data_IF_263563470870
#
_entry.id   IF_263563470870
#
_cell.length_a   1.000
_cell.length_b   1.000
_cell.length_c   1.000
_cell.angle_alpha   90.00
_cell.angle_beta   90.00
_cell.angle_gamma   90.00
#
_symmetry.space_group_name_H-M   'P 1'
#
loop_
_entity.id
_entity.type
_entity.pdbx_description
1 polymer ?
#
# COMPACT_ATOMS: atom_id res chain seq x y z
N UNK A 1 -2.35 -5.98 17.62
CA UNK A 1 -0.84 -5.99 18.22
C UNK A 1 -0.36 -7.11 17.64
N UNK A 2 0.20 -6.83 16.40
CA UNK A 2 1.00 -7.05 15.39
C UNK A 2 2.01 -8.06 15.53
N UNK A 3 3.16 -7.65 15.63
CA UNK A 3 4.58 -8.34 16.00
C UNK A 3 4.99 -9.22 17.03
N UNK A 4 3.98 -9.08 17.76
CA UNK A 4 4.08 -10.08 19.20
C UNK A 4 3.97 -12.14 18.50
N UNK A 5 3.18 -11.94 17.83
CA UNK A 5 2.71 -13.75 17.09
C UNK A 5 4.05 -13.92 16.29
N UNK A 6 4.49 -12.57 15.65
CA UNK A 6 5.32 -13.29 14.63
C UNK A 6 7.03 -13.27 15.22
N UNK A 7 7.06 -12.32 16.22
CA UNK A 7 8.50 -12.50 16.80
C UNK A 7 8.36 -13.52 17.64
N UNK A 8 7.63 -14.14 18.09
CA UNK A 8 7.52 -15.48 18.95
C UNK A 8 7.74 -16.84 17.72
N UNK A 9 7.03 -16.70 16.52
CA UNK A 9 7.45 -17.70 16.27
C UNK A 9 8.71 -17.80 14.96
N UNK A 10 9.30 -16.53 14.85
CA UNK A 10 10.24 -16.01 14.30
C UNK A 10 11.68 -16.94 15.46
N UNK A 11 11.46 -16.51 16.34
CA UNK A 11 11.99 -17.03 17.51
C UNK A 11 12.68 -18.68 17.97
N UNK A 12 11.20 -19.20 17.50
CA UNK A 12 10.92 -20.91 17.77
C UNK A 12 11.66 -21.42 16.61
N UNK A 13 11.26 -20.42 15.21
CA UNK A 13 12.12 -20.67 13.82
C UNK A 13 13.58 -21.25 14.32
N UNK A 14 14.04 -20.22 15.00
CA UNK A 14 15.11 -20.27 15.19
C UNK A 14 15.63 -20.73 16.20
N UNK A 15 14.98 -21.64 17.05
CA UNK A 15 15.25 -22.48 18.06
C UNK A 15 16.17 -21.27 19.67
N UNK A 16 15.52 -20.15 18.96
CA UNK A 16 16.36 -19.80 20.49
C UNK A 16 15.67 -19.43 21.88
N UNK A 17 16.06 -18.72 23.08
CA UNK A 17 15.65 -18.00 23.93
C UNK A 17 15.26 -17.00 23.91
N UNK A 18 14.42 -16.23 24.75
CA UNK A 18 13.92 -14.71 24.36
C UNK A 18 15.56 -13.67 24.43
N UNK A 19 16.37 -14.63 25.70
CA UNK A 19 17.64 -13.89 25.87
C UNK A 19 18.15 -13.76 24.74
N UNK A 20 18.70 -15.22 23.64
CA UNK A 20 19.49 -15.28 23.11
C UNK A 20 19.14 -14.38 21.72
N UNK A 21 17.58 -14.41 21.63
CA UNK A 21 17.30 -13.47 20.42
C UNK A 21 17.10 -12.19 20.72
N UNK A 22 16.99 -11.61 21.73
CA UNK A 22 17.46 -10.04 22.32
C UNK A 22 18.74 -10.18 21.98
N UNK A 23 19.91 -10.69 22.48
CA UNK A 23 21.14 -10.17 22.05
C UNK A 23 21.12 -9.88 20.55
N UNK A 24 20.85 -11.54 19.82
CA UNK A 24 20.47 -10.93 18.28
C UNK A 24 20.38 -9.52 18.00
N UNK A 25 18.87 -9.20 18.27
CA UNK A 25 18.71 -7.83 17.33
C UNK A 25 19.12 -6.73 18.68
N UNK A 26 19.73 -7.06 19.55
CA UNK A 26 20.97 -5.97 20.38
C UNK A 26 19.80 -5.00 21.35
N UNK A 27 18.49 -5.84 21.83
CA UNK A 27 17.57 -5.17 22.66
C UNK A 27 17.84 -5.49 23.74
N UNK A 28 17.03 -5.61 25.13
CA UNK A 28 16.73 -6.26 26.41
C UNK A 28 15.58 -7.61 26.27
N UNK A 29 15.78 -8.78 26.72
CA UNK A 29 15.32 -9.81 27.06
C UNK A 29 13.82 -9.04 27.41
N UNK A 30 13.68 -8.48 28.13
CA UNK A 30 12.42 -7.70 28.69
C UNK A 30 11.59 -7.51 27.76
N UNK A 31 12.69 -6.84 26.98
CA UNK A 31 11.52 -6.14 25.66
C UNK A 31 10.92 -7.22 24.48
N UNK A 32 11.93 -7.99 24.11
CA UNK A 32 11.25 -9.24 23.42
C UNK A 32 9.53 -9.71 24.25
N UNK A 33 10.09 -9.95 25.28
CA UNK A 33 8.34 -10.24 26.13
C UNK A 33 7.83 -9.57 26.57
N UNK A 34 7.21 -8.01 26.07
CA UNK A 34 6.76 -7.08 26.20
C UNK A 34 6.68 -7.32 24.72
N UNK A 35 7.25 -7.33 23.47
CA UNK A 35 6.59 -7.60 22.25
C UNK A 35 5.87 -8.66 21.71
N UNK A 36 6.47 -9.84 22.17
CA UNK A 36 5.85 -11.32 22.06
C UNK A 36 4.71 -11.23 22.66
N UNK A 37 4.17 -10.38 24.09
CA UNK A 37 3.04 -10.15 24.63
C UNK A 37 2.04 -9.01 24.29
N UNK A 38 2.55 -8.27 23.07
CA UNK A 38 1.90 -7.51 22.79
C UNK A 38 1.57 -6.12 23.65
N UNK A 39 2.89 -5.88 24.89
CA UNK A 39 2.48 -5.06 25.51
C UNK A 39 3.13 -3.56 25.13
N UNK A 40 4.41 -3.44 23.91
CA UNK A 40 4.75 -2.67 23.69
C UNK A 40 5.08 -3.19 22.12
N UNK A 41 5.30 -2.32 21.22
CA UNK A 41 6.06 -2.39 19.67
C UNK A 41 7.63 -2.07 19.37
N UNK A 42 8.59 -3.12 18.27
CA UNK A 42 9.36 -2.80 18.55
C UNK A 42 9.75 -1.04 17.86
N UNK A 43 10.97 -0.27 18.28
CA UNK A 43 11.35 0.58 17.47
C UNK A 43 11.70 0.02 15.98
N UNK A 44 12.05 1.59 15.38
CA UNK A 44 12.21 1.35 13.95
C UNK A 44 13.67 0.38 14.22
N UNK A 45 14.88 0.52 14.44
CA UNK A 45 15.74 0.05 13.96
C UNK A 45 15.42 -1.54 14.48
N UNK A 46 14.66 -2.05 15.19
CA UNK A 46 14.54 -3.34 15.72
C UNK A 46 13.30 -3.65 14.55
N UNK A 47 12.67 -2.98 14.31
CA UNK A 47 11.71 -3.91 13.13
C UNK A 47 12.71 -3.79 11.58
N UNK A 48 13.33 -2.89 11.27
CA UNK A 48 14.35 -3.11 10.28
C UNK A 48 15.02 -4.91 10.59
N UNK A 49 15.47 -5.61 11.26
CA UNK A 49 16.26 -6.41 11.54
C UNK A 49 14.94 -7.12 11.52
N UNK A 50 14.04 -7.12 12.22
CA UNK A 50 12.68 -8.10 12.36
C UNK A 50 12.23 -8.41 11.07
N UNK A 51 12.32 -7.53 10.18
CA UNK A 51 11.83 -7.83 8.72
C UNK A 51 12.39 -8.68 8.09
N UNK A 52 13.54 -8.38 8.18
CA UNK A 52 14.82 -9.13 7.38
C UNK A 52 15.05 -10.74 7.63
N UNK A 53 14.77 -10.54 8.91
CA UNK A 53 14.67 -12.34 9.72
C UNK A 53 13.71 -12.91 9.39
N UNK A 54 12.46 -12.34 9.20
CA UNK A 54 11.26 -12.98 8.66
C UNK A 54 11.03 -13.14 7.38
N UNK A 55 11.44 -12.18 6.96
CA UNK A 55 11.63 -13.00 4.99
C UNK A 55 12.96 -13.81 5.10
N UNK A 56 13.69 -13.71 5.21
CA UNK A 56 14.58 -14.86 5.86
C UNK A 56 14.10 -16.55 5.83
N UNK A 57 12.94 -16.48 6.69
CA UNK A 57 12.79 -17.38 7.48
C UNK A 57 11.46 -17.41 7.08
N UNK A 58 10.76 -17.21 6.16
CA UNK A 58 9.60 -16.86 5.42
C UNK A 58 8.02 -17.00 6.53
N UNK A 59 8.80 -16.18 7.76
CA UNK A 59 7.33 -16.09 8.72
C UNK A 59 6.88 -14.71 8.43
N UNK A 60 5.33 -14.64 8.42
CA UNK A 60 4.78 -13.60 8.23
C UNK A 60 5.06 -12.94 9.62
N UNK A 61 5.57 -11.37 9.58
CA UNK A 61 5.61 -10.53 10.56
C UNK A 61 4.92 -9.02 10.85
N UNK A 62 3.28 -9.32 9.80
CA UNK A 62 2.14 -8.76 9.99
C UNK A 62 1.19 -9.60 10.10
N UNK A 63 0.25 -9.45 11.22
CA UNK A 63 -1.06 -9.71 10.66
C UNK A 63 -1.42 -9.22 9.54
N UNK A 64 -2.23 -9.40 8.39
CA UNK A 64 -2.48 -9.16 7.32
C UNK A 64 -3.38 -7.47 7.49
N UNK A 65 -2.97 -7.18 8.42
CA UNK A 65 -3.19 -5.61 8.20
C UNK A 65 -2.24 -4.71 7.25
N UNK A 66 -3.23 -3.68 6.31
CA UNK A 66 -2.76 -3.71 5.12
C UNK A 66 -2.17 -2.36 5.64
N UNK A 67 -0.74 -2.61 5.26
CA UNK A 67 0.09 -1.21 5.55
C UNK A 67 -0.37 -0.11 4.98
N UNK A 68 -0.76 0.03 3.77
CA UNK A 68 -1.43 1.26 3.21
C UNK A 68 -2.76 1.79 4.04
N UNK A 69 -4.11 0.56 4.46
CA UNK A 69 -4.94 1.43 5.09
C UNK A 69 -4.48 1.62 6.68
N UNK A 70 -2.92 1.28 6.78
CA UNK A 70 -2.28 1.80 8.41
C UNK A 70 -1.73 3.23 7.77
N UNK A 71 -1.01 3.78 7.19
CA UNK A 71 -0.25 4.66 6.28
C UNK A 71 -2.08 5.70 6.13
N UNK A 72 -2.90 5.64 5.83
CA UNK A 72 -3.57 6.20 5.50
C UNK A 72 -4.67 6.99 6.67
N UNK A 73 -4.52 5.98 7.38
CA UNK A 73 -5.59 6.47 8.89
C UNK A 73 -4.62 7.47 9.70
N UNK A 74 -2.75 6.88 9.45
CA UNK A 74 -2.04 7.86 10.75
C UNK A 74 -1.77 9.30 9.29
N UNK A 75 -2.42 9.35 8.42
CA UNK A 75 -1.78 10.58 7.41
C UNK A 75 -3.25 11.12 7.18
N UNK A 76 -4.31 10.99 7.29
CA UNK A 76 -5.34 11.48 7.08
C UNK A 76 -5.36 12.79 7.48
N UNK A 77 -4.95 13.89 7.97
CA UNK A 77 -5.16 15.43 7.83
C UNK A 77 -3.98 16.11 7.07
N UNK A 78 -2.94 15.10 6.59
CA UNK A 78 -1.70 15.28 5.93
C UNK A 78 -2.10 16.31 4.53
N UNK A 79 -1.78 17.59 4.13
CA UNK A 79 -2.44 17.97 2.89
C UNK A 79 -2.12 17.53 1.54
N UNK A 80 -1.20 16.66 1.75
CA UNK A 80 -0.98 15.45 0.45
C UNK A 80 -1.90 14.46 -0.16
N UNK A 81 -1.89 13.76 1.18
CA UNK A 81 -3.36 12.27 1.54
C UNK A 81 -4.50 13.37 0.31
N UNK A 82 -4.97 14.51 1.20
CA UNK A 82 -6.30 15.55 0.94
C UNK A 82 -5.91 15.43 -1.20
N UNK A 83 -4.88 15.88 -1.26
CA UNK A 83 -4.71 15.80 -2.12
C UNK A 83 -4.88 15.05 -3.55
N UNK A 84 -4.07 14.20 -2.67
CA UNK A 84 -4.55 12.60 -3.74
C UNK A 84 -5.70 11.98 -3.56
N UNK A 85 -6.21 12.41 -2.92
CA UNK A 85 -7.63 11.95 -3.22
C UNK A 85 -8.97 13.21 -4.23
N UNK A 86 -8.44 14.33 -4.39
CA UNK A 86 -8.69 15.10 -5.49
C UNK A 86 -8.33 15.15 -6.50
N UNK A 87 -9.39 14.62 -7.83
CA UNK A 87 -8.98 14.89 -8.72
C UNK A 87 -9.51 16.02 -9.73
N UNK A 88 -9.01 16.57 -10.55
CA UNK A 88 -8.99 17.72 -11.49
C UNK A 88 -10.50 18.03 -11.50
N UNK A 89 -11.63 17.17 -12.01
CA UNK A 89 -12.93 17.53 -12.02
C UNK A 89 -13.40 18.00 -10.81
N UNK A 90 -12.85 17.71 -9.83
CA UNK A 90 -13.17 18.59 -8.20
C UNK A 90 -12.87 20.33 -8.80
N UNK A 91 -11.96 20.74 -9.17
CA UNK A 91 -11.77 22.15 -9.59
C UNK A 91 -12.91 22.55 -10.58
N UNK A 92 -13.42 21.77 -11.18
CA UNK A 92 -14.85 22.55 -12.19
C UNK A 92 -15.76 22.43 -11.20
N UNK A 93 -16.58 21.50 -10.32
CA UNK A 93 -17.66 22.07 -9.54
C UNK A 93 -17.18 23.33 -8.46
N UNK A 94 -15.90 23.54 -8.30
CA UNK A 94 -15.63 24.79 -7.26
C UNK A 94 -15.96 25.95 -8.24
N UNK A 95 -14.71 26.22 -9.70
CA UNK A 95 -15.59 26.99 -10.22
C UNK A 95 -16.63 27.76 -10.83
N UNK A 96 -17.74 26.51 -10.95
CA UNK A 96 -18.79 26.66 -11.02
C UNK A 96 -19.85 27.35 -9.59
N UNK A 97 -19.01 27.07 -8.70
CA UNK A 97 -19.34 27.67 -7.39
C UNK A 97 -19.27 28.80 -6.94
N UNK A 98 -17.92 29.60 -7.68
CA UNK A 98 -17.95 30.77 -7.53
C UNK A 98 -16.37 30.44 -6.38
N UNK A 99 -15.74 29.37 -6.22
CA UNK A 99 -15.13 28.59 -4.67
C UNK A 99 -13.12 28.62 -5.22
N UNK A 100 -12.72 28.95 -4.42
CA UNK A 100 -11.37 28.82 -4.78
C UNK A 100 -10.81 27.40 -5.62
N UNK A 101 -9.94 27.45 -6.48
CA UNK A 101 -9.43 26.45 -6.73
C UNK A 101 -8.45 25.76 -5.50
N UNK A 102 -8.30 23.92 -5.51
CA UNK A 102 -7.09 23.41 -5.14
C UNK A 102 -6.42 22.01 -5.23
N UNK A 103 -5.57 22.31 -4.76
CA UNK A 103 -3.96 21.20 -5.26
C UNK A 103 -5.37 20.11 -5.78
N UNK A 104 -4.37 18.89 -6.91
CA UNK A 104 -5.26 17.86 -7.64
C UNK A 104 -4.14 16.86 -7.45
N UNK A 105 -4.71 15.49 -8.00
CA UNK A 105 -3.68 14.24 -7.54
C UNK A 105 -2.74 14.37 -8.94
N UNK A 106 -3.03 14.87 -10.19
CA UNK A 106 -2.36 14.10 -11.12
C UNK A 106 -0.83 14.38 -10.89
N UNK A 107 0.02 15.62 -10.30
CA UNK A 107 1.37 15.40 -10.41
C UNK A 107 1.39 14.10 -9.21
N UNK A 108 1.19 14.11 -8.43
CA UNK A 108 1.55 12.82 -7.14
C UNK A 108 1.10 12.19 -7.86
N UNK A 109 0.30 11.42 -9.23
CA UNK A 109 -0.19 10.41 -9.57
C UNK A 109 1.01 10.05 -10.34
N UNK A 110 1.29 10.59 -11.27
CA UNK A 110 2.54 10.92 -11.59
C UNK A 110 4.11 10.10 -11.34
N UNK A 111 4.14 11.09 -9.93
CA UNK A 111 5.32 10.56 -8.78
C UNK A 111 4.97 9.77 -8.21
N UNK A 112 3.93 8.71 -7.82
CA UNK A 112 3.57 7.55 -7.63
C UNK A 112 3.77 6.63 -8.07
N UNK A 113 3.26 6.68 -9.66
CA UNK A 113 3.68 5.65 -10.42
C UNK A 113 4.78 5.30 -10.48
N UNK A 114 5.89 6.26 -10.70
CA UNK A 114 7.18 5.78 -10.50
C UNK A 114 8.06 5.33 -9.61
N UNK A 115 6.93 5.54 -8.32
CA UNK A 115 7.75 5.14 -6.98
C UNK A 115 7.10 3.82 -7.12
N UNK A 116 5.78 3.46 -7.28
CA UNK A 116 4.89 2.25 -7.47
C UNK A 116 5.98 1.10 -8.22
N UNK A 117 6.16 1.64 -9.61
CA UNK A 117 7.18 0.83 -10.50
C UNK A 117 8.35 -0.12 -10.06
N UNK A 118 8.84 1.68 -9.37
CA UNK A 118 10.37 0.88 -8.54
C UNK A 118 10.07 -0.04 -7.82
N UNK A 119 9.26 -0.09 -6.54
CA UNK A 119 8.58 -1.16 -5.71
C UNK A 119 8.13 -2.29 -6.16
N UNK A 120 7.73 -2.21 -7.55
CA UNK A 120 7.75 -3.74 -8.00
C UNK A 120 8.57 -4.34 -8.92
N UNK A 121 9.55 -3.32 -8.96
CA UNK A 121 10.81 -3.46 -9.82
C UNK A 121 11.78 -4.69 -8.59
N UNK A 122 11.68 -4.34 -7.37
CA UNK A 122 12.68 -4.60 -6.43
C UNK A 122 11.98 -5.85 -5.62
N UNK A 123 10.77 -5.81 -5.72
CA UNK A 123 9.72 -7.28 -5.36
C UNK A 123 10.21 -8.15 -6.48
N UNK A 124 10.42 -8.04 -7.52
CA UNK A 124 10.18 -9.01 -8.99
C UNK A 124 11.53 -9.11 -9.56
N UNK A 125 12.79 -8.47 -8.81
CA UNK A 125 13.76 -8.36 -9.18
C UNK A 125 14.48 -10.16 -9.23
N UNK A 126 14.91 -10.51 -10.63
CA UNK A 126 15.40 -11.73 -11.16
C UNK A 126 14.18 -12.83 -11.70
N UNK A 127 12.96 -12.15 -11.63
CA UNK A 127 11.93 -13.10 -11.99
C UNK A 127 11.91 -12.75 -13.70
N UNK A 128 11.98 -14.36 -14.19
CA UNK A 128 11.96 -14.29 -15.64
C UNK A 128 10.82 -13.39 -16.54
N UNK A 129 10.80 -12.56 -17.54
CA UNK A 129 10.13 -11.59 -18.51
C UNK A 129 9.94 -10.65 -17.03
N UNK A 130 10.24 -9.95 -16.48
CA UNK A 130 9.79 -8.70 -15.47
C UNK A 130 9.26 -7.48 -15.94
N UNK A 131 9.39 -7.31 -17.06
CA UNK A 131 8.36 -6.11 -17.53
C UNK A 131 7.21 -6.65 -17.51
N UNK A 132 6.72 -8.20 -18.18
CA UNK A 132 5.35 -8.58 -18.88
C UNK A 132 4.99 -8.84 -17.28
N UNK A 133 5.89 -9.63 -16.04
CA UNK A 133 5.27 -10.35 -14.91
C UNK A 133 5.04 -8.39 -13.73
N UNK A 134 5.54 -7.66 -14.11
CA UNK A 134 5.26 -5.93 -13.50
C UNK A 134 4.15 -5.80 -13.76
N UNK A 135 3.90 -5.77 -15.38
CA UNK A 135 2.51 -4.91 -15.40
C UNK A 135 1.26 -5.32 -15.17
N UNK A 136 1.02 -6.85 -14.44
CA UNK A 136 -0.02 -7.86 -13.84
C UNK A 136 -0.40 -6.96 -12.68
N UNK A 137 0.75 -6.50 -12.20
CA UNK A 137 0.42 -5.40 -10.60
C UNK A 137 0.03 -4.00 -10.63
N UNK A 138 0.64 -3.39 -11.38
CA UNK A 138 0.83 -1.97 -11.81
C UNK A 138 -0.25 -1.55 -13.30
N UNK A 139 -1.05 -2.38 -13.45
CA UNK A 139 -2.18 -1.81 -14.60
C UNK A 139 -3.01 -1.59 -13.62
N UNK A 140 -4.18 -0.38 -14.87
CA UNK A 140 -5.32 0.27 -14.80
C UNK A 140 -6.24 -0.77 -13.62
N UNK A 141 -6.48 -1.50 -14.76
CA UNK A 141 -7.35 -2.95 -14.44
C UNK A 141 -7.32 -3.65 -13.06
N UNK A 142 -6.33 -3.55 -12.86
CA UNK A 142 -6.07 -4.40 -11.39
C UNK A 142 -5.73 -3.32 -9.93
N UNK A 143 -5.36 -2.32 -10.63
CA UNK A 143 -5.69 -1.13 -9.83
C UNK A 143 -6.99 -0.71 -9.15
N UNK A 144 -7.95 -0.64 -10.54
CA UNK A 144 -9.49 -0.35 -10.08
C UNK A 144 -10.22 -1.66 -9.43
N UNK A 145 -10.07 -3.07 -10.46
CA UNK A 145 -10.98 -4.18 -10.09
C UNK A 145 -10.36 -4.59 -8.97
N UNK A 146 -9.34 -4.84 -8.25
CA UNK A 146 -8.32 -5.32 -7.07
C UNK A 146 -8.39 -4.34 -5.88
N UNK A 147 -7.14 -3.40 -6.19
CA UNK A 147 -6.99 -2.69 -5.21
C UNK A 147 -8.13 -1.30 -4.87
N UNK A 148 -8.21 -0.81 -5.74
CA UNK A 148 -9.40 0.27 -6.12
C UNK A 148 -11.02 -0.55 -4.94
N UNK A 149 -11.02 -1.66 -5.25
CA UNK A 149 -12.25 -2.10 -4.80
C UNK A 149 -11.99 -2.25 -3.14
N UNK A 150 -10.68 -3.14 -3.25
CA UNK A 150 -10.81 -3.37 -1.72
C UNK A 150 -10.90 -2.05 -0.60
N UNK A 151 -10.27 -0.93 -1.44
CA UNK A 151 -9.80 0.41 -0.13
C UNK A 151 -11.51 1.21 -0.23
N UNK A 152 -12.39 0.80 -0.77
CA UNK A 152 -13.66 1.72 -1.71
C UNK A 152 -13.28 3.05 -2.01
N UNK A 153 -12.27 3.12 -2.77
CA UNK A 153 -11.66 4.72 -3.08
C UNK A 153 -12.73 4.98 -3.84
N UNK A 154 -13.78 5.00 -4.24
CA UNK A 154 -14.83 6.05 -5.04
C UNK A 154 -15.29 6.66 -3.82
N UNK A 155 -15.68 6.06 -2.25
CA UNK A 155 -16.17 7.13 -1.35
C UNK A 155 -15.83 7.78 -1.18
N UNK A 156 -13.89 7.83 -1.45
CA UNK A 156 -13.12 8.86 -0.62
C UNK A 156 -12.81 9.97 -1.95
N UNK A 157 -13.15 9.51 -3.21
CA UNK A 157 -12.82 10.46 -4.18
C UNK A 157 -13.07 11.83 -4.34
N UNK A 158 -12.51 13.09 -4.52
CA UNK A 158 -13.09 14.06 -4.54
C UNK A 158 -13.41 14.50 -6.20
N UNK A 159 -14.58 14.71 -6.75
CA UNK A 159 -14.45 14.90 -7.99
C UNK A 159 -16.35 15.72 -7.91
N UNK A 160 -16.08 15.92 -9.59
CA UNK A 160 -17.56 17.10 -9.67
C UNK A 160 -18.42 15.92 -9.78
N UNK A 161 -19.22 15.59 -8.71
CA UNK A 161 -20.58 14.70 -8.17
C UNK A 161 -21.40 15.10 -9.55
N UNK A 162 -21.99 16.08 -10.27
CA UNK A 162 -22.82 16.31 -11.25
C UNK A 162 -22.25 16.13 -12.71
N UNK A 163 -20.88 15.51 -12.86
CA UNK A 163 -20.12 15.17 -13.83
C UNK A 163 -20.44 13.37 -14.18
N UNK A 164 -21.34 13.40 -15.12
CA UNK A 164 -21.99 11.78 -15.60
C UNK A 164 -20.33 10.94 -16.05
N UNK A 165 -19.08 11.46 -15.25
CA UNK A 165 -17.78 10.16 -15.49
C UNK A 165 -17.48 10.09 -14.14
N UNK A 166 -18.20 10.43 -13.43
CA UNK A 166 -17.86 9.85 -11.72
C UNK A 166 -17.84 8.02 -12.27
N UNK A 167 -16.66 7.21 -11.22
CA UNK A 167 -16.94 6.41 -11.70
C UNK A 167 -18.16 5.89 -10.30
N UNK A 168 -18.84 4.83 -10.79
CA UNK A 168 -20.08 3.85 -10.57
C UNK A 168 -19.40 2.51 -9.70
N UNK A 169 -18.87 2.10 -10.13
CA UNK A 169 -18.30 0.67 -9.73
C UNK A 169 -16.81 0.56 -9.98
N UNK A 170 -16.47 -0.84 -9.59
CA UNK A 170 -15.17 -1.20 -10.08
C UNK A 170 -14.86 -2.19 -11.20
N UNK A 171 -15.11 -1.94 -11.99
CA UNK A 171 -15.47 -2.85 -13.21
C UNK A 171 -14.36 -1.70 -14.78
N UNK A 172 -13.35 -2.22 -15.28
CA UNK A 172 -12.39 -1.54 -16.02
C UNK A 172 -13.53 -1.64 -17.40
N UNK A 173 -13.52 -0.64 -17.81
CA UNK A 173 -13.89 -0.61 -18.96
C UNK A 173 -13.22 -0.48 -20.80
N UNK A 174 -11.91 -0.48 -20.51
CA UNK A 174 -10.49 -0.28 -21.06
C UNK A 174 -10.04 1.43 -20.83
N UNK A 175 -8.63 1.41 -21.62
CA UNK A 175 -8.31 2.89 -21.63
C UNK A 175 -9.12 4.11 -21.74
N UNK A 176 -10.35 4.24 -22.27
CA UNK A 176 -11.23 5.56 -23.05
C UNK A 176 -11.97 5.33 -21.73
N UNK A 177 -11.86 4.36 -20.64
CA UNK A 177 -13.04 5.23 -19.76
C UNK A 177 -12.23 6.26 -18.69
N UNK A 178 -12.65 7.18 -19.02
CA UNK A 178 -11.96 7.79 -18.30
C UNK A 178 -12.34 8.17 -16.50
N UNK A 179 -13.33 7.23 -16.22
CA UNK A 179 -14.33 7.26 -15.19
C UNK A 179 -13.63 6.51 -13.87
N UNK A 180 -13.28 5.34 -14.80
CA UNK A 180 -12.78 4.82 -13.68
C UNK A 180 -10.85 4.77 -13.61
N UNK A 181 -10.07 4.99 -14.80
CA UNK A 181 -8.97 5.56 -14.74
C UNK A 181 -8.36 6.65 -13.38
N UNK A 182 -9.87 7.33 -12.76
CA UNK A 182 -9.43 8.28 -11.56
C UNK A 182 -9.18 7.60 -10.73
N UNK A 183 -9.90 5.97 -10.28
CA UNK A 183 -9.49 5.29 -9.09
C UNK A 183 -7.91 5.18 -9.47
N UNK A 184 -7.84 4.64 -10.31
CA UNK A 184 -5.94 4.03 -10.56
C UNK A 184 -5.08 5.33 -10.01
N UNK A 185 -5.17 6.70 -11.10
CA UNK A 185 -4.59 7.94 -10.24
C UNK A 185 -4.79 8.29 -9.24
N UNK A 186 -5.47 8.06 -8.58
CA UNK A 186 -5.89 8.27 -6.57
C UNK A 186 -5.12 7.50 -6.07
N UNK A 187 -4.70 6.17 -6.98
CA UNK A 187 -4.10 5.08 -6.19
C UNK A 187 -2.72 5.65 -6.17
N UNK A 188 -2.18 5.62 -7.47
CA UNK A 188 -0.82 6.27 -7.75
C UNK A 188 -0.35 7.92 -6.75
N UNK A 189 -1.68 8.59 -6.87
CA UNK A 189 -1.30 9.88 -6.20
C UNK A 189 -0.86 9.26 -4.68
N UNK A 190 -1.90 8.26 -4.14
CA UNK A 190 -2.29 8.00 -2.63
C UNK A 190 -0.52 7.15 -1.80
N UNK A 191 -0.09 6.38 -3.15
CA UNK A 191 1.23 6.38 -3.16
C UNK A 191 2.65 7.24 -3.13
N UNK A 192 2.53 8.09 -4.41
CA UNK A 192 3.26 9.06 -4.39
C UNK A 192 2.97 9.88 -2.68
N UNK A 193 1.81 10.45 -2.26
CA UNK A 193 2.24 11.27 -1.31
C UNK A 193 2.65 10.37 -0.08
N UNK A 194 2.55 9.64 0.06
CA UNK A 194 2.74 8.56 1.09
C UNK A 194 4.26 8.56 1.70
N UNK A 195 5.05 8.45 0.25
CA UNK A 195 6.66 8.25 -0.29
C UNK A 195 7.03 10.16 0.33
N UNK A 196 5.95 10.68 -0.16
CA UNK A 196 6.61 12.66 -0.12
C UNK A 196 6.58 12.87 0.98
N UNK A 197 5.77 12.17 1.82
CA UNK A 197 6.02 12.87 3.37
C UNK A 197 6.81 11.60 4.16
N UNK A 198 6.79 10.41 4.12
CA UNK A 198 7.55 9.58 4.92
C UNK A 198 8.86 9.78 4.40
N UNK A 199 9.17 9.64 3.44
CA UNK A 199 10.65 9.38 2.62
C UNK A 199 10.69 7.67 2.32
N UNK A 200 9.88 7.01 2.71
CA UNK A 200 10.52 5.43 3.11
C UNK A 200 9.58 4.92 1.96
N UNK A 201 11.27 4.18 1.29
CA UNK A 201 10.89 3.44 0.18
C UNK A 201 10.58 1.87 0.28
N UNK A 202 11.36 1.46 1.83
CA UNK A 202 10.72 0.28 2.06
C UNK A 202 9.31 0.29 2.64
N UNK A 203 8.92 1.19 3.26
CA UNK A 203 7.53 1.33 3.71
C UNK A 203 6.65 0.85 2.21
N UNK A 204 6.70 1.57 0.71
CA UNK A 204 6.52 1.47 -0.32
C UNK A 204 6.51 -0.33 -1.03
N UNK A 205 7.69 -0.41 -0.76
CA UNK A 205 7.94 -1.78 -1.13
C UNK A 205 6.80 -2.78 -0.41
N UNK A 206 6.76 -2.43 0.91
CA UNK A 206 5.78 -3.61 1.76
C UNK A 206 4.43 -3.53 1.20
N UNK A 207 3.62 -2.26 1.23
CA UNK A 207 2.84 -1.61 0.30
C UNK A 207 2.49 -2.32 -1.31
N UNK A 208 3.67 -2.36 -1.70
CA UNK A 208 3.30 -2.99 -3.33
C UNK A 208 3.12 -4.96 -3.07
N UNK A 209 3.92 -5.14 -1.93
CA UNK A 209 4.21 -6.24 -1.89
C UNK A 209 2.81 -7.29 -1.43
N UNK A 210 2.16 -6.80 -0.28
CA UNK A 210 0.51 -6.60 -0.31
C UNK A 210 -0.35 -6.65 -1.23
N UNK A 211 0.01 -5.29 -1.69
CA UNK A 211 -0.92 -5.28 -3.59
C UNK A 211 -0.84 -6.57 -4.03
N UNK A 212 0.42 -6.89 -4.53
CA UNK A 212 1.06 -8.03 -5.32
C UNK A 212 0.04 -9.28 -5.13
N UNK A 213 0.22 -9.76 -3.81
CA UNK A 213 -0.69 -11.40 -2.94
C UNK A 213 -2.08 -10.89 -2.83
N UNK A 214 -2.41 -9.91 -2.59
CA UNK A 214 -3.94 -9.99 -3.43
C UNK A 214 -4.50 -9.76 -4.38
N UNK A 215 -3.71 -9.24 -5.63
CA UNK A 215 -3.62 -9.05 -7.05
C UNK A 215 -3.41 -10.90 -7.32
N UNK A 216 -2.40 -11.48 -6.98
CA UNK A 216 -2.67 -12.84 -7.35
C UNK A 216 -3.35 -13.64 -6.98
N UNK A 217 -3.92 -13.25 -5.78
CA UNK A 217 -5.37 -14.51 -5.01
C UNK A 217 -6.73 -13.99 -6.23
N UNK A 218 -6.50 -12.85 -6.40
CA UNK A 218 -8.01 -12.67 -7.20
C UNK A 218 -7.78 -12.70 -8.59
N UNK A 219 -6.38 -12.98 -9.14
CA UNK A 219 -6.18 -13.57 -10.46
C UNK A 219 -6.55 -15.10 -10.47
N UNK A 220 -6.08 -15.95 -8.82
CA UNK A 220 -6.35 -17.29 -9.33
C UNK A 220 -7.88 -17.20 -9.25
N UNK A 221 -8.27 -17.01 -8.28
CA UNK A 221 -9.92 -16.96 -7.99
C UNK A 221 -10.78 -17.04 -9.66
N UNK A 222 -10.46 -16.24 -10.48
CA UNK A 222 -10.69 -15.48 -11.76
C UNK A 222 -10.13 -17.12 -12.61
N UNK A 223 -9.60 -17.37 -12.70
CA UNK A 223 -8.80 -18.94 -13.45
C UNK A 223 -9.44 -20.04 -12.80
N UNK A 224 -10.20 -20.18 -12.02
CA UNK A 224 -10.95 -21.42 -11.11
C UNK A 224 -12.36 -21.45 -11.70
N UNK A 225 -12.82 -20.01 -12.06
CA UNK A 225 -14.20 -19.68 -12.66
C UNK A 225 -14.59 -19.97 -14.16
N UNK A 226 -13.34 -19.85 -15.06
CA UNK A 226 -13.64 -20.19 -16.23
C UNK A 226 -13.26 -21.71 -16.51
#
# INVERSE_FOLDING_TARGET
>A
MKWGISIKKLRNEMKLSQADFARELGVSSSSIGCWEKGKSEPNAKARSVLTKLCNQYAIPYRDEEDLFSDCLRRLEQEPLILQAFTDRSHNSYLLKNKLPQVPYNSELATYGDAVLKLAFCDILWGVEHLTQEKQKYESDKNLVEVIGKRYDIIKCLKVDRDNPSMPKDYVWRGQKDQSHKRIATCLEALIGAIFMIDRDIEEIIEIARFWKGITDEALTQKNRKE
#
